data_IF_460741177855
#
_entry.id   IF_460741177855
#
_cell.length_a   1.000
_cell.length_b   1.000
_cell.length_c   1.000
_cell.angle_alpha   90.00
_cell.angle_beta   90.00
_cell.angle_gamma   90.00
#
_symmetry.space_group_name_H-M   'P 1'
#
loop_
_entity.id
_entity.type
_entity.pdbx_description
1 polymer ?
#
# COMPACT_ATOMS: atom_id res chain seq x y z
N UNK A 1 12.28 7.94 10.94
CA UNK A 1 12.01 8.02 11.55
C UNK A 1 10.89 6.62 11.41
N UNK A 2 10.54 6.06 12.75
CA UNK A 2 9.53 4.39 12.35
C UNK A 2 8.62 4.38 13.00
N UNK A 3 7.19 4.39 12.05
CA UNK A 3 6.01 4.20 12.52
C UNK A 3 5.79 2.52 13.01
N UNK A 4 4.90 2.84 14.00
CA UNK A 4 4.68 1.29 14.74
C UNK A 4 3.19 1.08 14.56
N UNK A 5 2.39 0.08 13.54
CA UNK A 5 0.90 -0.20 14.19
C UNK A 5 0.58 -0.06 15.19
N UNK A 6 -0.55 -0.09 16.01
CA UNK A 6 -1.42 -0.15 17.65
C UNK A 6 -1.31 -1.21 17.80
N UNK A 7 -1.97 -2.09 17.24
CA UNK A 7 -1.87 -3.54 17.21
C UNK A 7 -0.67 -4.33 16.85
N UNK A 8 0.34 -3.99 16.73
CA UNK A 8 1.61 -4.64 16.10
C UNK A 8 1.75 -5.40 15.42
N UNK A 9 1.07 -5.25 14.22
CA UNK A 9 0.57 -5.68 12.95
C UNK A 9 1.96 -5.64 12.05
N UNK A 10 2.12 -4.35 11.80
CA UNK A 10 3.23 -3.76 11.22
C UNK A 10 3.97 -2.79 11.52
N UNK A 11 5.20 -2.60 11.19
CA UNK A 11 6.07 -1.15 11.21
C UNK A 11 6.43 -0.89 9.72
N UNK A 12 7.27 0.21 10.24
CA UNK A 12 7.80 0.93 8.44
C UNK A 12 8.39 2.54 8.93
N UNK A 13 9.56 2.68 8.24
CA UNK A 13 9.78 3.88 8.06
C UNK A 13 9.40 4.98 7.32
N UNK A 14 9.42 6.09 8.45
CA UNK A 14 8.33 7.51 7.59
C UNK A 14 9.95 8.16 7.06
N UNK A 15 9.86 8.52 5.82
CA UNK A 15 10.53 9.61 5.22
C UNK A 15 10.71 10.34 5.91
N UNK A 16 11.62 11.46 5.58
CA UNK A 16 11.65 12.71 6.07
C UNK A 16 10.68 14.01 5.59
N UNK A 17 10.20 14.28 7.13
CA UNK A 17 8.98 15.23 6.53
C UNK A 17 7.58 14.47 6.57
N UNK A 18 7.07 13.30 6.06
CA UNK A 18 6.17 12.40 6.26
C UNK A 18 5.69 12.48 7.43
N UNK A 19 4.55 12.32 7.28
CA UNK A 19 3.20 12.65 8.54
C UNK A 19 2.90 10.62 8.34
N UNK A 20 2.76 10.56 9.99
CA UNK A 20 1.39 9.32 10.00
C UNK A 20 0.16 9.36 10.81
N UNK A 21 -0.53 8.92 10.27
CA UNK A 21 -1.86 9.58 10.77
C UNK A 21 -3.24 8.47 11.11
N UNK A 22 -3.28 8.06 12.45
CA UNK A 22 -4.27 6.90 12.44
C UNK A 22 -5.67 7.13 11.62
N UNK A 23 -6.28 6.25 10.54
CA UNK A 23 -7.48 6.38 10.03
C UNK A 23 -8.65 5.50 10.91
N UNK A 24 -9.60 6.38 11.76
CA UNK A 24 -10.17 5.78 12.58
C UNK A 24 -11.69 5.18 11.83
N UNK A 25 -11.61 5.72 10.54
CA UNK A 25 -12.87 5.41 9.84
C UNK A 25 -12.94 4.08 8.95
N UNK A 26 -12.00 4.48 7.94
CA UNK A 26 -11.21 2.92 7.57
C UNK A 26 -10.64 2.02 8.63
N UNK A 27 -10.10 2.03 9.29
CA UNK A 27 -9.16 1.25 9.93
C UNK A 27 -7.17 1.81 9.61
N UNK A 28 -6.59 1.19 9.86
CA UNK A 28 -5.25 1.78 9.76
C UNK A 28 -4.44 3.31 9.98
N UNK A 29 -3.53 3.47 8.96
CA UNK A 29 -2.75 4.50 9.11
C UNK A 29 -2.67 5.24 7.26
N UNK A 30 -2.66 6.46 7.48
CA UNK A 30 -2.59 7.55 6.05
C UNK A 30 -1.05 7.81 6.54
N UNK A 31 -0.22 7.75 5.46
CA UNK A 31 1.11 8.24 5.58
C UNK A 31 1.24 9.08 4.50
N UNK A 32 1.50 10.19 4.43
CA UNK A 32 1.41 11.55 3.60
C UNK A 32 2.81 13.16 3.54
N UNK A 33 3.11 13.45 2.81
CA UNK A 33 4.15 14.75 3.28
C UNK A 33 2.53 15.93 3.22
N UNK A 34 3.29 16.75 4.23
CA UNK A 34 2.05 18.07 4.46
C UNK A 34 2.01 18.76 2.86
N UNK A 35 3.32 19.10 1.88
CA UNK A 35 3.10 19.96 0.52
C UNK A 35 2.87 18.80 -0.58
N UNK A 36 2.61 17.46 -0.21
CA UNK A 36 2.66 16.15 -0.83
C UNK A 36 1.84 16.05 -2.16
N UNK A 37 1.77 15.26 -2.71
CA UNK A 37 0.85 15.45 -3.76
C UNK A 37 -0.75 14.04 -3.60
N UNK A 38 0.29 13.03 -2.63
CA UNK A 38 -1.35 12.11 -2.55
C UNK A 38 -0.94 11.83 -0.97
N UNK A 39 -1.59 10.17 -0.56
CA UNK A 39 -1.53 9.77 0.50
C UNK A 39 -1.16 7.98 0.22
N UNK A 40 -0.44 7.74 1.49
CA UNK A 40 -0.06 6.28 1.08
C UNK A 40 -1.31 5.93 2.47
N UNK A 41 -2.15 5.10 2.07
CA UNK A 41 -3.01 4.18 3.40
C UNK A 41 -2.56 2.93 3.74
N UNK A 42 -2.04 2.27 4.91
CA UNK A 42 -1.77 1.59 5.21
C UNK A 42 -2.94 0.35 5.94
N UNK A 43 -3.63 -0.55 5.85
CA UNK A 43 -4.63 -1.55 6.50
C UNK A 43 -4.28 -2.98 6.90
N UNK A 44 -3.60 -2.87 7.92
CA UNK A 44 -3.11 -4.35 8.46
C UNK A 44 -4.54 -5.14 9.37
N UNK A 45 -4.20 -6.84 9.06
CA UNK A 45 -4.96 -7.53 8.96
C UNK A 45 -4.33 -8.89 9.64
N UNK A 46 -4.95 -9.61 11.18
CA UNK A 46 -3.81 -10.90 11.45
C UNK A 46 -4.55 -11.78 10.94
N UNK A 47 -3.73 -12.64 10.55
CA UNK A 47 -3.60 -13.67 9.56
C UNK A 47 -4.16 -15.07 10.30
N UNK A 48 -4.18 -16.51 9.74
CA UNK A 48 -4.03 -17.33 10.47
C UNK A 48 -1.96 -18.02 9.88
N UNK A 49 -1.19 -17.81 10.74
CA UNK A 49 0.25 -18.52 11.19
C UNK A 49 0.58 -19.71 10.23
N UNK A 50 -0.50 -20.54 9.99
CA UNK A 50 -0.31 -21.63 9.36
C UNK A 50 -0.60 -21.16 7.70
N UNK A 51 -1.07 -20.51 7.51
CA UNK A 51 -1.43 -19.84 5.81
C UNK A 51 -0.31 -18.84 5.59
N UNK A 52 0.11 -19.16 4.54
CA UNK A 52 1.06 -18.45 3.41
C UNK A 52 0.05 -17.88 2.61
N UNK A 53 0.03 -16.56 2.14
CA UNK A 53 -0.63 -16.05 1.46
C UNK A 53 0.04 -15.42 0.35
N UNK A 54 0.43 -15.75 -0.61
CA UNK A 54 0.99 -15.48 -2.11
C UNK A 54 0.74 -13.98 -2.38
N UNK A 55 0.66 -13.11 -2.09
CA UNK A 55 0.86 -10.94 -2.13
C UNK A 55 0.13 -10.80 -3.48
N UNK A 56 0.94 -11.52 -5.02
CA UNK A 56 0.29 -11.36 -5.71
C UNK A 56 -1.21 -12.00 -6.19
N UNK A 57 -1.11 -13.45 -5.69
CA UNK A 57 -2.47 -13.72 -5.56
C UNK A 57 -3.60 -13.03 -4.98
N UNK A 58 -3.56 -12.20 -4.00
CA UNK A 58 -4.34 -11.65 -3.20
C UNK A 58 -4.26 -9.95 -3.54
N UNK A 59 -3.79 -9.96 -4.56
CA UNK A 59 -3.49 -8.08 -5.00
C UNK A 59 -4.92 -8.50 -6.28
N UNK A 60 -3.99 -9.46 -6.78
CA UNK A 60 -5.48 -9.33 -8.32
C UNK A 60 -6.62 -9.84 -7.82
N UNK A 61 -6.91 -10.59 -6.68
CA UNK A 61 -8.30 -10.63 -6.07
C UNK A 61 -8.55 -9.75 -5.63
N UNK A 62 -8.36 -8.88 -4.99
CA UNK A 62 -8.85 -7.65 -4.56
C UNK A 62 -9.22 -6.32 -5.61
N UNK A 63 -8.19 -6.16 -6.45
CA UNK A 63 -8.46 -5.69 -8.15
C UNK A 63 -9.91 -6.24 -9.22
N UNK A 64 -9.79 -7.57 -8.84
CA UNK A 64 -10.97 -8.05 -9.23
C UNK A 64 -12.20 -7.59 -8.68
N UNK A 65 -12.50 -7.99 -7.53
CA UNK A 65 -13.56 -7.15 -6.29
C UNK A 65 -13.87 -5.73 -6.68
N UNK A 66 -12.85 -5.04 -7.28
CA UNK A 66 -12.75 -3.54 -7.19
C UNK A 66 -13.21 -3.58 -8.75
N UNK A 67 -13.58 -4.39 -9.55
CA UNK A 67 -13.75 -4.56 -11.26
C UNK A 67 -12.56 -3.40 -11.73
N UNK A 68 -11.19 -3.28 -10.92
CA UNK A 68 -10.19 -3.87 -11.89
C UNK A 68 -9.87 -4.24 -12.69
N UNK A 69 -9.46 -3.76 -14.02
CA UNK A 69 -9.17 -5.07 -15.44
C UNK A 69 -7.38 -4.58 -15.34
N UNK A 70 -6.09 -5.34 -14.48
CA UNK A 70 -5.02 -5.01 -15.01
C UNK A 70 -4.74 -5.97 -16.43
N UNK A 71 -3.61 -4.94 -17.29
CA UNK A 71 -3.22 -5.54 -18.02
C UNK A 71 -2.49 -7.14 -17.87
N UNK A 72 -2.24 -7.75 -18.46
CA UNK A 72 -1.15 -9.06 -18.15
C UNK A 72 0.07 -8.77 -17.73
N UNK A 73 0.67 -8.92 -16.58
CA UNK A 73 2.42 -8.82 -16.70
C UNK A 73 2.40 -7.12 -15.78
N UNK A 74 1.45 -6.59 -15.55
CA UNK A 74 1.09 -5.15 -14.50
C UNK A 74 1.74 -5.33 -12.60
N UNK A 75 1.48 -6.54 -12.25
CA UNK A 75 2.28 -6.78 -10.67
C UNK A 75 3.69 -7.15 -10.85
N UNK A 76 4.09 -6.22 -10.03
CA UNK A 76 5.74 -5.96 -9.60
C UNK A 76 5.60 -6.97 -8.32
N UNK A 77 6.76 -8.08 -7.95
CA UNK A 77 7.18 -7.77 -6.67
C UNK A 77 8.47 -6.69 -6.04
N UNK A 78 8.20 -6.66 -4.55
CA UNK A 78 9.15 -6.06 -4.10
C UNK A 78 9.72 -6.55 -2.84
N UNK A 79 11.30 -7.31 -3.15
CA UNK A 79 12.07 -7.96 -1.82
C UNK A 79 11.69 -6.66 -0.55
N UNK A 80 10.82 -7.64 0.59
CA UNK A 80 10.78 -7.17 2.21
C UNK A 80 12.29 -7.68 2.90
N UNK A 81 12.54 -7.72 3.75
CA UNK A 81 13.15 -8.21 4.89
C UNK A 81 12.60 -9.27 5.33
N UNK A 82 13.12 -10.17 6.06
CA UNK A 82 12.86 -11.50 6.73
C UNK A 82 11.88 -12.55 5.72
N UNK A 83 11.11 -13.19 6.61
CA UNK A 83 9.92 -14.19 5.88
C UNK A 83 8.65 -13.01 5.41
N UNK A 84 8.92 -12.01 4.72
CA UNK A 84 7.94 -11.10 4.36
C UNK A 84 8.00 -11.20 2.69
N UNK A 85 6.77 -11.07 1.97
CA UNK A 85 6.83 -10.92 0.34
C UNK A 85 6.10 -9.36 0.39
N UNK A 86 5.88 -9.01 -0.79
CA UNK A 86 5.22 -7.86 -0.95
C UNK A 86 5.26 -7.56 -2.76
N UNK A 87 3.71 -7.93 -3.56
CA UNK A 87 3.41 -7.26 -4.33
C UNK A 87 2.69 -6.33 -4.84
N UNK A 88 2.79 -5.20 -5.51
CA UNK A 88 2.88 -3.99 -5.99
C UNK A 88 2.31 -4.09 -7.39
N UNK A 89 0.88 -3.09 -7.94
CA UNK A 89 0.80 -2.65 -9.28
C UNK A 89 0.87 -1.46 -9.38
N UNK A 90 0.48 -0.34 -10.43
CA UNK A 90 0.26 0.92 -10.40
C UNK A 90 -0.27 0.92 -11.69
N UNK A 91 -1.32 2.24 -11.51
CA UNK A 91 -2.18 1.90 -12.94
C UNK A 91 -3.15 3.57 -12.59
N UNK A 92 -3.36 3.71 -13.62
CA UNK A 92 -4.54 5.30 -13.56
C UNK A 92 -5.95 5.04 -13.67
N UNK A 93 -6.50 5.26 -13.25
CA UNK A 93 -8.36 5.47 -13.26
C UNK A 93 -8.77 6.37 -13.33
N UNK A 94 -9.14 6.78 -15.13
CA UNK A 94 -10.21 7.31 -15.58
C UNK A 94 -11.61 7.48 -14.87
N UNK A 95 -12.05 8.45 -14.47
CA UNK A 95 -13.36 8.52 -13.74
C UNK A 95 -14.19 8.41 -15.17
N UNK A 96 -15.39 7.70 -15.04
CA UNK A 96 -16.25 7.48 -16.16
C UNK A 96 -17.53 8.80 -15.94
N UNK A 97 -17.26 9.78 -15.27
CA UNK A 97 -18.04 10.78 -15.05
C UNK A 97 -18.08 11.76 -15.67
N UNK A 98 -19.09 12.47 -16.77
CA UNK A 98 -18.84 13.65 -17.82
C UNK A 98 -18.22 14.96 -17.30
N UNK A 99 -17.78 14.85 -15.73
CA UNK A 99 -17.79 15.99 -14.73
C UNK A 99 -16.79 16.21 -14.48
N UNK A 100 -15.76 16.16 -15.44
CA UNK A 100 -14.14 16.90 -15.46
C UNK A 100 -13.16 16.75 -14.30
N UNK A 101 -13.41 15.49 -13.67
CA UNK A 101 -12.19 14.67 -12.65
C UNK A 101 -11.09 14.75 -12.97
N UNK A 102 -10.55 15.15 -12.23
CA UNK A 102 -8.90 14.70 -12.93
C UNK A 102 -8.68 13.50 -13.09
N UNK A 103 -8.05 12.45 -13.68
CA UNK A 103 -7.20 11.31 -13.66
C UNK A 103 -6.22 10.87 -12.49
N UNK A 104 -7.12 9.67 -11.35
CA UNK A 104 -6.05 9.36 -10.50
C UNK A 104 -5.19 8.35 -10.37
N UNK A 105 -3.32 9.02 -10.18
CA UNK A 105 -2.69 7.63 -10.12
C UNK A 105 -3.18 6.52 -8.84
N UNK A 106 -2.73 5.26 -8.77
CA UNK A 106 -3.24 4.53 -8.12
C UNK A 106 -1.35 3.60 -8.07
N UNK A 107 -1.27 3.59 -6.49
CA UNK A 107 -0.64 2.22 -6.43
C UNK A 107 -1.12 1.46 -5.22
N UNK A 108 -1.25 0.04 -5.86
CA UNK A 108 -1.77 -0.69 -4.98
C UNK A 108 -0.69 -1.81 -4.35
N UNK A 109 -0.96 -2.24 -3.20
CA UNK A 109 -0.07 -3.23 -2.77
C UNK A 109 -0.59 -4.04 -1.78
N UNK A 110 0.27 -5.28 -1.75
CA UNK A 110 -0.38 -6.23 -0.86
C UNK A 110 1.22 -6.57 -0.16
N UNK A 111 1.58 -6.62 0.97
CA UNK A 111 2.30 -7.55 1.87
C UNK A 111 1.85 -8.66 2.74
N UNK A 112 3.04 -9.36 2.65
CA UNK A 112 2.49 -11.31 3.40
C UNK A 112 3.27 -11.57 4.26
N UNK A 113 3.27 -11.79 5.39
CA UNK A 113 3.81 -12.95 6.39
C UNK A 113 3.00 -14.26 6.88
N UNK A 114 3.48 -14.91 7.34
CA UNK A 114 2.88 -16.00 8.51
C UNK A 114 2.18 -14.94 9.56
N UNK A 115 0.91 -15.47 9.38
CA UNK A 115 -0.58 -14.90 10.08
C UNK A 115 -0.23 -13.21 10.26
N UNK A 116 -0.15 -12.53 9.39
CA UNK A 116 0.06 -11.42 8.90
C UNK A 116 -0.06 -10.34 7.27
N UNK A 117 -1.10 -9.81 7.36
CA UNK A 117 -1.17 -9.00 6.00
C UNK A 117 -1.42 -7.69 6.17
N UNK A 118 -0.92 -6.98 5.12
CA UNK A 118 -1.20 -5.76 5.09
C UNK A 118 -1.70 -4.97 3.41
N UNK A 119 -2.69 -4.57 3.67
CA UNK A 119 -3.17 -3.80 2.12
C UNK A 119 -2.78 -2.46 2.44
N UNK A 120 -2.21 -2.17 1.14
CA UNK A 120 -1.35 -0.40 0.68
C UNK A 120 -1.91 0.30 -0.16
N UNK A 121 -2.90 1.63 -0.17
CA UNK A 121 -2.74 2.37 -1.43
C UNK A 121 -2.50 3.44 -1.59
N UNK A 122 -1.61 3.64 -2.55
CA UNK A 122 -1.27 5.26 -2.32
C UNK A 122 -2.29 5.93 -3.98
N UNK A 123 -2.63 7.14 -3.34
CA UNK A 123 -3.69 7.76 -4.77
C UNK A 123 -2.91 9.31 -4.81
N UNK A 124 -3.00 9.91 -6.03
CA UNK A 124 -2.33 11.56 -6.05
C UNK A 124 -2.82 11.34 -7.42
N UNK A 125 -2.97 12.74 -7.95
CA UNK A 125 -3.34 13.26 -9.17
C UNK A 125 -2.44 13.02 -10.04
N UNK A 126 -2.94 12.08 -11.33
CA UNK A 126 -2.43 11.93 -12.28
C UNK A 126 -1.29 13.13 -13.33
N UNK A 127 -0.07 12.96 -13.31
CA UNK A 127 0.82 13.86 -13.55
C UNK A 127 1.67 14.57 -12.47
N UNK A 128 1.64 13.37 -10.86
CA UNK A 128 2.36 13.63 -9.99
C UNK A 128 2.72 13.17 -9.66
N UNK A 129 2.45 11.56 -10.06
CA UNK A 129 2.87 10.45 -9.64
C UNK A 129 4.49 10.15 -9.73
N UNK A 130 5.27 11.18 -10.70
CA UNK A 130 6.93 10.90 -10.15
C UNK A 130 7.51 12.04 -9.41
N UNK A 131 6.34 12.40 -8.42
CA UNK A 131 6.91 13.55 -7.56
C UNK A 131 7.26 12.50 -6.07
N UNK A 132 6.68 11.71 -5.65
CA UNK A 132 6.52 10.98 -4.66
C UNK A 132 6.71 9.55 -4.74
N UNK A 133 6.50 8.52 -6.28
CA UNK A 133 6.79 7.54 -6.67
C UNK A 133 7.72 6.32 -5.79
N UNK A 134 8.86 7.14 -5.88
CA UNK A 134 10.09 6.46 -5.37
C UNK A 134 10.06 6.55 -3.81
N UNK A 135 9.40 7.42 -3.25
CA UNK A 135 9.43 7.53 -2.01
C UNK A 135 8.29 6.49 -1.07
N UNK A 136 7.28 6.57 -2.42
CA UNK A 136 6.23 5.65 -1.86
C UNK A 136 6.92 3.62 -1.65
N UNK A 137 7.50 3.70 -2.53
CA UNK A 137 7.93 2.30 -3.31
C UNK A 137 8.73 2.15 -1.96
N UNK A 138 10.14 3.51 -1.60
CA UNK A 138 10.86 3.02 -0.64
C UNK A 138 10.23 2.85 0.47
N UNK A 139 9.21 3.67 1.24
CA UNK A 139 8.39 3.18 2.40
C UNK A 139 7.82 2.03 2.32
N UNK A 140 6.89 1.23 1.20
CA UNK A 140 6.81 0.47 1.35
C UNK A 140 8.11 -1.15 1.17
N UNK A 141 9.28 -0.66 0.65
CA UNK A 141 10.35 -1.46 0.51
C UNK A 141 10.77 -1.85 2.42
N UNK A 142 10.20 -0.87 3.08
CA UNK A 142 10.62 -0.90 4.38
C UNK A 142 9.99 -1.18 5.45
N UNK A 143 8.76 -1.89 5.08
CA UNK A 143 7.51 -2.72 5.53
C UNK A 143 8.05 -4.05 6.47
N UNK A 144 7.73 -3.66 7.74
CA UNK A 144 7.91 -5.08 8.72
C UNK A 144 6.95 -5.96 9.01
N UNK A 145 6.73 -7.01 8.95
CA UNK A 145 5.18 -7.58 9.30
C UNK A 145 5.58 -8.57 10.59
N UNK A 146 4.67 -8.80 11.51
CA UNK A 146 4.35 -9.52 12.93
C UNK A 146 5.13 -9.40 13.69
N UNK A 147 5.89 -7.77 13.73
CA UNK A 147 6.64 -7.28 14.71
C UNK A 147 6.33 -7.00 15.78
N UNK A 148 6.23 -8.49 16.61
CA UNK A 148 5.56 -8.75 18.36
C UNK A 148 7.11 -8.37 19.32
N UNK A 149 8.30 -7.07 19.41
CA UNK A 149 8.88 -6.83 20.15
C UNK A 149 8.19 -5.98 21.52
#
# INVERSE_FOLDING_TARGET
MTFRDPEGRFSLHLPSGWLAKPDPEAGGVEVYHPDGAGTLHLLGFAGNPDDFLDPAEELYAFLDEQGVELQDEEVEDLELSDDAELAYTEYVAETDDEEDDEPTFHIMAVATSPGTLVFASYTCPAGEEDRERGTVLSTLGSLRLGDNT
#
